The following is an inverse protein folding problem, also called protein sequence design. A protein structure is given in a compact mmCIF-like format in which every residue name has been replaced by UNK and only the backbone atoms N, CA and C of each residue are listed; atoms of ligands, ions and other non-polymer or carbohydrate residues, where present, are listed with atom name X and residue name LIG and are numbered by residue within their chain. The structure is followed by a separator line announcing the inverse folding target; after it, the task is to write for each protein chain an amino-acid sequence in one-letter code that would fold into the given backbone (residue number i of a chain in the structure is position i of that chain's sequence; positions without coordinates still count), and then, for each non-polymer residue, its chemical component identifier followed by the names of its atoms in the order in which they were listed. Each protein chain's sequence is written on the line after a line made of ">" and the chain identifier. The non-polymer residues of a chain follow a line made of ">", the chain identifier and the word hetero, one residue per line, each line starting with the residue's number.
data_IF_406045093136
#
_entry.id   IF_406045093136
#
_cell.length_a   1.000
_cell.length_b   1.000
_cell.length_c   1.000
_cell.angle_alpha   90.00
_cell.angle_beta   90.00
_cell.angle_gamma   90.00
#
_symmetry.space_group_name_H-M   'P 1'
#
loop_
_entity.id
_entity.type
_entity.pdbx_description
1 polymer ?
#
# COMPACT_ATOMS: atom_id res chain seq x y z
N UNK A 1 -0.52 -0.87 -9.46
CA UNK A 1 -1.95 -0.28 -10.47
C UNK A 1 -2.21 1.04 -9.51
N UNK A 2 -2.45 2.06 -10.40
CA UNK A 2 -2.58 3.53 -9.92
C UNK A 2 -4.08 4.24 -9.89
N UNK A 3 -4.72 2.74 -9.22
CA UNK A 3 -6.34 3.54 -9.01
C UNK A 3 -6.26 3.86 -7.19
N UNK A 4 -7.02 5.20 -7.47
CA UNK A 4 -6.66 5.75 -6.45
C UNK A 4 -8.33 6.42 -6.22
N UNK A 5 -8.63 5.86 -4.62
CA UNK A 5 -9.58 6.12 -4.08
C UNK A 5 -10.64 7.94 -4.05
N UNK A 6 -9.28 8.28 -3.73
CA UNK A 6 -9.68 9.97 -3.39
C UNK A 6 -8.57 10.70 -4.48
N UNK A 7 -8.90 11.88 -4.95
CA UNK A 7 -8.23 13.02 -6.13
C UNK A 7 -7.29 13.80 -5.31
N UNK A 8 -5.78 14.49 -5.03
CA UNK A 8 -4.76 14.77 -5.04
C UNK A 8 -5.19 16.28 -5.79
N UNK A 9 -6.30 17.11 -4.93
CA UNK A 9 -5.84 18.47 -5.51
C UNK A 9 -5.66 19.59 -3.86
N UNK A 10 -4.20 19.80 -3.96
CA UNK A 10 -4.02 21.22 -2.93
C UNK A 10 -5.26 21.98 -2.80
N UNK A 11 -5.63 22.13 -1.55
CA UNK A 11 -6.92 23.19 -0.79
C UNK A 11 -8.47 22.75 -1.56
N UNK A 12 -8.38 21.83 -2.43
CA UNK A 12 -10.05 20.86 -2.90
C UNK A 12 -10.24 19.99 -1.50
N UNK A 13 -11.47 19.99 -1.53
CA UNK A 13 -11.85 18.82 -0.88
C UNK A 13 -11.45 17.47 -1.68
N UNK A 14 -11.66 16.38 -0.59
CA UNK A 14 -11.25 15.04 -1.21
C UNK A 14 -12.26 14.66 -2.13
N UNK A 15 -12.54 14.44 -3.18
CA UNK A 15 -13.20 13.92 -3.88
C UNK A 15 -13.01 12.79 -4.69
N UNK A 16 -13.99 11.31 -4.79
CA UNK A 16 -13.60 10.39 -4.87
C UNK A 16 -13.89 10.08 -6.02
N UNK A 17 -12.51 9.94 -6.82
CA UNK A 17 -12.21 9.86 -8.01
C UNK A 17 -11.62 8.64 -7.59
N UNK A 18 -12.72 7.35 -8.59
CA UNK A 18 -12.65 5.86 -8.41
C UNK A 18 -12.33 5.74 -9.88
N UNK A 19 -11.53 5.43 -10.72
CA UNK A 19 -11.30 4.64 -12.15
C UNK A 19 -12.01 3.50 -11.70
N UNK A 20 -13.03 3.47 -11.90
CA UNK A 20 -13.87 2.21 -11.93
C UNK A 20 -14.18 0.86 -13.53
N UNK A 21 -13.07 1.99 -14.31
CA UNK A 21 -12.96 1.12 -16.07
C UNK A 21 -11.80 0.24 -15.50
N UNK A 22 -10.64 1.03 -14.88
CA UNK A 22 -9.59 -0.28 -14.68
C UNK A 22 -9.67 -0.82 -13.64
N UNK A 23 -10.34 -0.04 -12.76
CA UNK A 23 -10.29 -1.10 -11.31
C UNK A 23 -11.07 -2.80 -11.65
N UNK A 24 -12.37 -2.43 -13.04
CA UNK A 24 -12.94 -4.04 -12.92
C UNK A 24 -11.98 -4.64 -13.68
N UNK A 25 -11.01 -4.11 -14.47
CA UNK A 25 -10.15 -4.83 -15.63
C UNK A 25 -9.37 -5.12 -14.52
N UNK A 26 -8.57 -4.61 -13.41
CA UNK A 26 -7.68 -5.03 -12.59
C UNK A 26 -8.17 -6.09 -11.84
N UNK A 27 -9.39 -6.01 -11.16
CA UNK A 27 -10.59 -6.85 -10.84
C UNK A 27 -10.34 -8.44 -11.65
N UNK A 28 -10.84 -8.42 -12.59
CA UNK A 28 -11.34 -9.33 -13.60
C UNK A 28 -9.65 -10.38 -14.06
N UNK A 29 -8.76 -9.20 -14.37
CA UNK A 29 -7.28 -9.91 -14.04
C UNK A 29 -6.65 -10.63 -13.04
N UNK A 30 -7.15 -10.03 -11.68
CA UNK A 30 -7.02 -10.98 -10.58
C UNK A 30 -7.78 -11.79 -10.17
N UNK A 31 -8.90 -11.69 -9.82
CA UNK A 31 -9.75 -13.15 -10.74
C UNK A 31 -9.64 -14.13 -11.86
N UNK A 32 -9.06 -13.76 -12.78
CA UNK A 32 -8.78 -14.99 -13.31
C UNK A 32 -7.40 -15.58 -12.95
N UNK A 33 -6.42 -14.61 -12.15
CA UNK A 33 -5.49 -15.37 -11.89
C UNK A 33 -5.92 -16.50 -10.49
N UNK A 34 -6.46 -15.85 -9.94
CA UNK A 34 -7.23 -16.90 -8.82
C UNK A 34 -7.37 -17.71 -9.19
N UNK A 35 -8.55 -18.13 -10.37
CA UNK A 35 -9.23 -19.26 -10.68
C UNK A 35 -7.86 -20.27 -11.61
N UNK A 36 -6.67 -19.60 -11.60
CA UNK A 36 -5.74 -20.16 -12.14
C UNK A 36 -5.13 -21.40 -11.54
N UNK A 37 -5.30 -21.78 -10.17
CA UNK A 37 -4.82 -22.39 -9.26
C UNK A 37 -3.39 -22.27 -8.69
N UNK A 38 -2.52 -20.90 -9.75
CA UNK A 38 -1.50 -20.82 -8.96
C UNK A 38 -1.47 -19.95 -8.26
N UNK A 39 -2.21 -19.26 -7.37
CA UNK A 39 -2.29 -18.89 -5.96
C UNK A 39 -2.14 -20.02 -4.68
N UNK A 40 -1.74 -19.72 -3.74
CA UNK A 40 -1.83 -20.48 -2.83
C UNK A 40 -2.19 -19.47 -1.63
N UNK A 41 -3.70 -20.19 -1.11
CA UNK A 41 -4.83 -19.41 -0.46
C UNK A 41 -4.12 -19.21 1.27
N UNK A 42 -3.15 -18.55 1.24
CA UNK A 42 -2.94 -18.64 2.31
C UNK A 42 -2.17 -17.58 3.21
N UNK A 43 -2.45 -16.72 4.50
CA UNK A 43 -2.11 -15.66 5.15
C UNK A 43 -1.18 -16.20 5.98
N UNK A 44 0.05 -14.95 6.46
CA UNK A 44 0.64 -15.18 7.65
C UNK A 44 1.52 -16.07 7.61
N UNK A 45 1.79 -16.56 8.92
CA UNK A 45 2.50 -18.03 9.02
C UNK A 45 2.67 -19.25 8.58
N UNK A 46 1.27 -19.79 7.74
CA UNK A 46 0.83 -20.59 6.48
C UNK A 46 1.77 -20.23 5.28
N UNK A 47 1.85 -19.35 4.90
CA UNK A 47 2.26 -18.61 3.25
C UNK A 47 3.48 -18.70 3.74
N UNK A 48 4.47 -17.97 4.61
CA UNK A 48 5.30 -17.73 5.51
C UNK A 48 6.17 -19.66 5.45
N UNK A 49 5.82 -20.39 5.74
CA UNK A 49 6.02 -21.26 6.35
C UNK A 49 6.24 -22.10 4.49
N UNK A 50 5.15 -21.97 3.34
CA UNK A 50 5.02 -22.32 2.42
C UNK A 50 5.95 -21.63 1.76
N UNK A 51 6.41 -20.59 1.62
CA UNK A 51 7.44 -19.87 0.76
C UNK A 51 8.70 -20.29 1.37
N UNK A 52 9.16 -20.59 2.83
CA UNK A 52 10.38 -21.14 3.46
C UNK A 52 10.81 -22.44 2.78
N UNK A 53 9.49 -23.52 2.75
CA UNK A 53 9.42 -24.97 2.07
C UNK A 53 10.18 -24.79 0.44
N UNK A 54 10.04 -23.61 -0.03
CA UNK A 54 10.18 -24.11 -1.52
C UNK A 54 9.17 -24.00 -2.30
N UNK A 55 7.92 -24.04 -1.57
CA UNK A 55 6.38 -24.52 -2.24
C UNK A 55 5.97 -23.03 -3.29
N UNK A 56 6.46 -21.84 -2.68
CA UNK A 56 5.77 -21.03 -3.30
C UNK A 56 6.90 -20.10 -4.44
N UNK A 57 6.65 -19.82 -5.17
CA UNK A 57 8.02 -18.85 -6.43
C UNK A 57 8.06 -17.94 -5.79
N UNK A 58 6.74 -16.83 -5.35
CA UNK A 58 6.34 -15.16 -4.89
C UNK A 58 5.71 -15.68 -3.60
N UNK A 59 6.10 -14.22 -2.82
CA UNK A 59 5.13 -14.31 -1.47
C UNK A 59 5.35 -12.25 -1.36
N UNK A 60 4.08 -12.34 -1.24
CA UNK A 60 3.93 -10.78 -0.89
C UNK A 60 3.39 -10.58 0.13
N UNK A 61 4.48 -9.73 0.84
CA UNK A 61 3.85 -9.29 1.95
C UNK A 61 4.46 -7.86 2.57
N UNK A 62 4.50 -7.43 3.66
CA UNK A 62 5.19 -5.95 4.18
C UNK A 62 6.74 -6.28 3.93
N UNK A 63 7.28 -5.41 4.07
CA UNK A 63 8.88 -5.04 3.74
C UNK A 63 9.48 -5.47 5.33
N UNK A 64 9.01 -4.90 6.50
CA UNK A 64 9.30 -5.79 7.86
C UNK A 64 9.50 -7.44 7.71
N UNK A 65 8.44 -7.91 7.48
CA UNK A 65 8.70 -9.21 6.97
C UNK A 65 10.09 -9.89 6.61
N UNK A 66 11.33 -9.09 5.83
CA UNK A 66 12.39 -9.29 5.54
C UNK A 66 13.29 -10.16 6.82
N UNK A 67 13.29 -9.25 7.71
CA UNK A 67 13.82 -9.88 9.31
C UNK A 67 13.23 -10.96 9.97
N UNK A 68 12.02 -11.68 9.19
CA UNK A 68 11.49 -12.93 9.91
C UNK A 68 11.67 -13.76 8.80
N UNK A 69 12.37 -13.45 7.51
CA UNK A 69 12.63 -14.25 6.70
C UNK A 69 14.33 -14.84 6.68
N UNK A 70 14.85 -13.48 7.01
CA UNK A 70 16.33 -14.03 7.39
C UNK A 70 16.74 -15.17 8.35
N UNK A 71 15.99 -14.64 9.46
CA UNK A 71 15.68 -16.18 10.44
C UNK A 71 15.75 -17.50 10.47
N UNK A 72 14.48 -17.89 9.03
CA UNK A 72 14.51 -18.96 8.64
C UNK A 72 15.52 -19.86 7.64
N UNK A 73 16.47 -18.80 7.46
CA UNK A 73 17.64 -19.20 6.37
C UNK A 73 16.80 -19.69 5.23
N UNK A 74 16.26 -19.06 4.78
CA UNK A 74 15.76 -19.28 3.38
C UNK A 74 16.74 -18.03 2.29
N UNK A 75 17.17 -18.73 1.07
CA UNK A 75 17.49 -17.59 -0.17
C UNK A 75 16.58 -17.28 -0.85
N UNK A 76 16.34 -15.96 -0.80
CA UNK A 76 15.14 -15.27 -0.96
C UNK A 76 15.35 -13.78 -1.84
N UNK A 77 14.71 -13.24 -2.76
CA UNK A 77 15.10 -12.13 -2.99
C UNK A 77 14.32 -11.15 -2.81
N UNK A 78 14.05 -9.94 -2.92
CA UNK A 78 13.01 -8.79 -2.84
C UNK A 78 13.04 -8.32 -4.74
N UNK A 79 11.74 -8.00 -5.21
CA UNK A 79 11.02 -7.53 -6.18
C UNK A 79 10.01 -6.74 -5.61
N UNK A 80 10.01 -5.33 -6.14
CA UNK A 80 8.71 -4.72 -6.07
C UNK A 80 7.46 -4.84 -6.60
N UNK A 81 6.24 -4.86 -6.53
CA UNK A 81 5.25 -5.19 -6.85
C UNK A 81 5.13 -5.09 -8.43
N UNK A 82 4.49 -5.96 -9.03
CA UNK A 82 4.49 -5.83 -10.07
C UNK A 82 2.93 -4.98 -10.69
N UNK A 83 3.74 -4.08 -12.22
CA UNK A 83 2.51 -3.24 -12.35
C UNK A 83 1.15 -4.10 -12.86
N UNK A 84 0.12 -3.62 -12.79
CA UNK A 84 -0.60 -4.36 -13.49
C UNK A 84 -1.45 -4.27 -15.23
N UNK A 85 -0.46 -2.94 -15.31
CA UNK A 85 -0.75 -2.89 -16.56
C UNK A 85 0.08 -2.64 -17.24
N UNK A 86 0.61 -3.01 -18.47
CA UNK A 86 1.49 -2.55 -19.37
C UNK A 86 1.93 -1.01 -19.42
N UNK A 87 3.22 -0.52 -19.88
CA UNK A 87 3.69 0.57 -19.67
C UNK A 87 3.57 1.61 -18.39
N UNK A 88 2.51 1.34 -16.90
CA UNK A 88 2.28 1.37 -15.99
C UNK A 88 3.65 1.27 -14.96
N UNK A 89 3.47 2.36 -13.84
CA UNK A 89 4.76 2.09 -12.99
C UNK A 89 4.27 1.21 -11.89
N UNK A 90 4.72 0.47 -10.98
CA UNK A 90 4.17 -0.32 -9.58
C UNK A 90 4.17 1.20 -9.03
N UNK A 91 3.59 0.54 -7.96
CA UNK A 91 3.43 1.57 -6.78
C UNK A 91 3.39 0.72 -5.13
N UNK A 92 4.48 1.17 -4.45
CA UNK A 92 4.73 0.30 -2.99
C UNK A 92 3.63 1.35 -1.67
N UNK A 93 2.56 0.09 -2.08
CA UNK A 93 0.96 1.30 -0.77
C UNK A 93 2.08 0.92 0.49
N UNK A 94 1.71 2.26 1.19
CA UNK A 94 1.61 2.47 2.53
C UNK A 94 0.16 1.57 3.53
N UNK A 95 0.38 0.88 4.12
CA UNK A 95 -0.61 0.41 4.74
C UNK A 95 -0.73 0.92 6.20
N UNK A 96 -2.10 0.28 6.59
CA UNK A 96 -2.65 0.90 7.73
C UNK A 96 -1.41 0.87 9.06
N UNK A 97 -0.72 0.17 9.09
CA UNK A 97 0.29 0.34 10.28
C UNK A 97 1.24 1.31 10.35
N UNK A 98 0.92 2.48 8.95
CA UNK A 98 1.94 3.36 8.51
C UNK A 98 1.98 4.53 10.09
N UNK A 99 2.58 4.93 10.39
CA UNK A 99 2.88 5.78 11.51
C UNK A 99 2.92 7.43 10.90
N UNK A 100 1.86 7.96 11.11
CA UNK A 100 1.68 9.55 10.96
C UNK A 100 2.43 10.42 11.54
N UNK A 101 2.64 12.00 11.32
CA UNK A 101 3.31 12.81 12.60
C UNK A 101 1.55 14.04 12.34
N UNK A 102 1.49 14.29 13.56
CA UNK A 102 0.01 14.99 13.53
C UNK A 102 0.41 15.92 14.36
N UNK A 103 0.04 17.32 13.93
CA UNK A 103 -0.08 18.96 14.95
C UNK A 103 -1.30 19.07 15.20
N UNK A 104 -1.35 19.45 16.57
CA UNK A 104 -2.54 19.59 17.25
C UNK A 104 -3.34 21.02 16.70
N UNK A 105 -4.50 21.16 16.84
CA UNK A 105 -5.05 22.24 15.87
C UNK A 105 -5.32 23.47 16.91
N UNK A 106 -4.95 23.38 18.12
CA UNK A 106 -4.52 24.39 19.41
C UNK A 106 -3.17 25.01 19.42
N UNK A 107 -2.26 24.07 18.20
CA UNK A 107 -1.12 25.38 17.45
C UNK A 107 -0.80 26.25 17.48
N UNK A 108 -0.50 27.47 18.11
CA UNK A 108 -1.03 29.27 17.24
C UNK A 108 0.28 29.45 16.89
N UNK A 109 1.61 28.91 16.82
CA UNK A 109 2.76 29.29 15.53
C UNK A 109 3.01 28.38 14.56
N UNK A 110 2.11 28.50 13.80
CA UNK A 110 2.07 27.65 12.56
C UNK A 110 3.50 27.75 11.68
N UNK A 111 4.00 28.82 11.70
CA UNK A 111 5.38 29.30 10.82
C UNK A 111 6.55 28.29 11.51
N UNK A 112 6.89 29.10 12.42
CA UNK A 112 7.77 27.76 13.41
C UNK A 112 7.37 26.29 13.30
N UNK A 113 6.22 26.19 13.51
CA UNK A 113 5.97 24.44 13.19
C UNK A 113 6.40 23.73 12.17
N UNK A 114 6.13 24.77 11.05
CA UNK A 114 6.36 24.37 9.85
C UNK A 114 7.86 24.60 9.23
N UNK A 115 8.05 25.40 9.79
CA UNK A 115 9.60 25.13 9.68
C UNK A 115 10.78 24.33 10.44
N UNK A 116 10.47 23.98 11.76
CA UNK A 116 10.78 22.67 12.31
C UNK A 116 10.42 21.12 11.93
N UNK A 117 9.10 21.14 10.86
CA UNK A 117 8.96 20.22 10.42
C UNK A 117 9.12 19.64 8.92
N UNK A 118 9.96 20.64 8.46
CA UNK A 118 10.45 20.38 6.89
C UNK A 118 11.78 20.08 7.15
N UNK A 119 12.35 20.81 8.32
CA UNK A 119 14.08 20.56 8.98
C UNK A 119 14.17 18.80 9.12
N UNK A 120 13.34 18.50 10.23
CA UNK A 120 12.81 17.24 10.41
C UNK A 120 12.24 16.54 9.39
N UNK A 121 12.03 16.66 8.19
CA UNK A 121 11.78 15.98 7.30
C UNK A 121 13.27 15.79 6.47
N UNK A 122 13.43 17.06 6.35
CA UNK A 122 14.75 16.87 5.22
C UNK A 122 16.08 15.96 5.71
N UNK A 123 16.08 16.28 7.32
CA UNK A 123 17.01 15.88 7.58
C UNK A 123 16.46 13.87 7.91
N UNK A 124 15.40 13.36 7.98
CA UNK A 124 15.02 12.05 7.68
C UNK A 124 15.13 11.69 6.52
N UNK A 125 15.00 12.23 5.20
CA UNK A 125 14.85 12.10 4.19
C UNK A 125 16.70 11.30 3.66
N UNK A 126 17.31 12.31 4.39
CA UNK A 126 18.59 12.16 3.83
C UNK A 126 19.43 11.20 4.80
N UNK A 127 19.44 10.86 6.03
CA UNK A 127 19.38 9.98 6.96
C UNK A 127 18.43 9.05 6.90
N UNK A 128 17.61 9.02 7.51
CA UNK A 128 16.73 7.79 7.48
C UNK A 128 16.76 6.41 6.66
N UNK A 129 16.66 7.75 5.22
CA UNK A 129 16.63 6.40 3.79
C UNK A 129 17.86 5.89 3.74
N UNK A 130 19.23 6.60 4.17
CA UNK A 130 20.20 5.99 4.18
C UNK A 130 20.56 4.57 5.14
N UNK A 131 20.18 5.00 6.44
CA UNK A 131 19.99 4.13 7.42
C UNK A 131 19.47 2.64 6.97
N UNK A 132 18.50 2.87 6.61
CA UNK A 132 17.25 1.98 5.88
C UNK A 132 18.08 1.00 5.19
N UNK A 133 18.58 1.57 4.24
CA UNK A 133 19.35 0.90 3.01
C UNK A 133 20.70 -0.06 3.22
N UNK A 134 21.12 0.97 4.40
CA UNK A 134 22.73 0.41 4.54
C UNK A 134 22.18 -0.53 5.34
N UNK A 135 21.09 -0.72 6.33
CA UNK A 135 20.43 -2.04 7.17
C UNK A 135 19.24 -3.36 6.09
N UNK A 136 18.97 -2.58 5.21
CA UNK A 136 18.93 -3.82 4.57
C UNK A 136 19.63 -5.04 3.89
N UNK A 137 20.74 -3.76 3.11
CA UNK A 137 21.86 -4.46 2.45
C UNK A 137 22.64 -5.45 3.30
N UNK A 138 22.92 -4.82 4.62
CA UNK A 138 23.43 -5.53 5.56
C UNK A 138 23.43 -6.65 5.91
N UNK A 139 21.81 -6.95 6.09
CA UNK A 139 21.59 -7.96 7.54
C UNK A 139 20.68 -8.87 6.30
N UNK A 140 19.96 -8.26 5.72
CA UNK A 140 18.49 -9.35 4.82
C UNK A 140 18.75 -9.62 3.11
N UNK A 141 19.87 -8.45 2.73
CA UNK A 141 19.86 -8.75 0.76
C UNK A 141 21.58 -9.57 0.90
N UNK A 142 21.33 -10.65 -0.49
CA UNK A 142 22.58 -10.95 -0.29
C UNK A 142 23.38 -10.63 -1.55
N UNK A 143 22.87 -9.43 -2.35
CA UNK A 143 23.46 -8.80 -3.52
C UNK A 143 23.11 -7.43 -4.19
N UNK A 144 23.77 -6.83 -4.88
CA UNK A 144 23.48 -5.22 -5.30
C UNK A 144 22.10 -5.14 -6.09
N UNK A 145 21.78 -6.24 -6.45
CA UNK A 145 20.85 -6.13 -7.48
C UNK A 145 19.32 -5.98 -6.58
N UNK A 146 19.64 -6.81 -5.65
CA UNK A 146 18.31 -6.29 -4.54
C UNK A 146 18.19 -5.38 -4.20
N UNK A 147 19.60 -4.64 -3.37
CA UNK A 147 19.50 -3.19 -3.20
C UNK A 147 18.76 -1.92 -4.19
N UNK A 148 18.90 -2.50 -5.36
CA UNK A 148 18.80 -1.82 -6.79
C UNK A 148 16.92 -2.07 -6.80
N UNK A 149 16.35 -2.98 -6.48
CA UNK A 149 14.87 -3.49 -6.30
C UNK A 149 14.70 -3.19 -4.55
N UNK A 150 15.37 -2.99 -3.58
CA UNK A 150 14.96 -1.86 -2.63
C UNK A 150 15.12 -0.88 -2.87
N UNK A 151 15.36 0.12 -3.45
CA UNK A 151 15.47 1.20 -4.02
C UNK A 151 14.40 1.85 -4.53
N UNK A 152 14.18 1.06 -5.74
CA UNK A 152 12.87 1.23 -6.55
C UNK A 152 11.65 1.16 -5.74
N UNK A 153 11.54 -0.04 -4.50
CA UNK A 153 10.19 -0.16 -3.67
C UNK A 153 10.12 1.31 -3.14
N UNK A 154 11.26 1.80 -2.24
CA UNK A 154 11.35 2.94 -1.80
C UNK A 154 10.62 4.35 -2.46
N UNK A 155 11.12 4.34 -3.36
CA UNK A 155 11.17 5.60 -4.54
C UNK A 155 9.27 5.84 -5.09
N UNK A 156 8.95 4.44 -5.24
CA UNK A 156 7.59 4.32 -5.21
C UNK A 156 6.22 3.91 -4.39
N UNK A 157 6.68 4.39 -3.12
CA UNK A 157 5.88 4.27 -2.00
C UNK A 157 5.04 5.72 -1.82
N UNK A 158 3.61 4.87 -2.17
CA UNK A 158 2.26 6.00 -2.19
C UNK A 158 1.58 5.83 -1.01
N UNK A 159 1.20 6.95 -0.64
CA UNK A 159 0.14 6.85 0.69
C UNK A 159 -1.18 7.25 0.03
N UNK A 160 -2.04 6.53 0.39
CA UNK A 160 -3.70 6.48 0.11
C UNK A 160 -4.62 7.29 1.25
N UNK A 161 -5.02 8.15 0.82
CA UNK A 161 -5.74 8.87 1.94
C UNK A 161 -7.03 7.72 2.68
N UNK A 162 -7.67 7.23 1.54
CA UNK A 162 -8.44 6.16 2.17
C UNK A 162 -8.27 5.07 2.70
N UNK A 163 -6.57 4.76 2.60
CA UNK A 163 -6.15 3.34 3.28
C UNK A 163 -5.13 4.27 4.51
N UNK A 164 -4.84 5.43 4.59
CA UNK A 164 -4.66 5.91 6.40
C UNK A 164 -6.02 6.28 7.22
N UNK A 165 -6.58 6.66 6.46
CA UNK A 165 -7.88 6.95 7.16
C UNK A 165 -9.21 5.75 7.55
N UNK A 166 -8.91 4.65 6.82
CA UNK A 166 -10.13 3.63 7.09
C UNK A 166 -10.31 3.25 8.09
N UNK A 167 -8.86 2.52 8.99
CA UNK A 167 -8.81 2.52 10.39
C UNK A 167 -9.86 3.39 11.59
N UNK A 168 -10.10 4.53 10.85
CA UNK A 168 -10.84 5.24 11.50
C UNK A 168 -12.62 5.21 11.56
N UNK A 169 -12.65 4.81 10.18
CA UNK A 169 -14.05 4.65 9.74
C UNK A 169 -13.89 2.99 9.38
N UNK A 170 -14.40 2.48 10.34
CA UNK A 170 -14.41 0.53 10.05
C UNK A 170 -15.65 0.28 8.85
N UNK A 171 -16.27 1.45 8.43
CA UNK A 171 -17.51 0.87 7.60
C UNK A 171 -16.56 0.90 6.16
N UNK A 172 -15.69 2.05 6.13
CA UNK A 172 -15.53 2.19 4.45
C UNK A 172 -14.21 1.01 4.19
N UNK A 173 -13.42 0.58 5.37
CA UNK A 173 -11.67 0.06 4.66
C UNK A 173 -12.57 -1.50 4.76
N UNK A 174 -13.06 -1.71 6.02
CA UNK A 174 -13.93 -3.75 5.61
C UNK A 174 -14.93 -3.23 4.39
N UNK A 175 -15.82 -2.58 3.85
CA UNK A 175 -16.50 -2.76 2.89
C UNK A 175 -15.78 -2.26 1.35
N UNK A 176 -14.64 -1.88 1.76
CA UNK A 176 -13.55 -1.94 0.57
C UNK A 176 -13.03 -3.00 0.63
N UNK A 177 -12.46 -3.65 1.55
CA UNK A 177 -11.61 -5.03 1.06
C UNK A 177 -12.52 -5.90 1.17
N UNK A 178 -13.40 -6.39 1.86
CA UNK A 178 -14.94 -7.61 2.00
C UNK A 178 -15.47 -7.22 0.87
N UNK A 179 -15.44 -6.47 0.17
CA UNK A 179 -16.32 -6.18 -1.36
C UNK A 179 -15.52 -6.30 -2.64
N UNK A 180 -14.04 -6.12 -2.13
CA UNK A 180 -12.95 -6.75 -3.47
C UNK A 180 -12.82 -8.29 -3.23
N UNK A 181 -12.50 -8.77 -2.34
CA UNK A 181 -12.29 -9.98 -2.09
C UNK A 181 -13.82 -11.31 -2.10
N UNK A 182 -15.47 -10.30 -2.05
CA UNK A 182 -16.21 -10.78 -2.47
C UNK A 182 -16.36 -10.95 -4.13
N UNK A 183 -16.21 -9.89 -4.77
CA UNK A 183 -15.46 -9.34 -6.13
C UNK A 183 -14.83 -10.68 -6.69
N UNK A 184 -13.64 -10.70 -6.13
CA UNK A 184 -12.71 -11.65 -6.87
C UNK A 184 -13.34 -13.06 -6.43
N UNK A 185 -14.14 -13.33 -5.84
CA UNK A 185 -14.61 -15.06 -5.58
C UNK A 185 -15.99 -15.13 -6.67
N UNK A 186 -16.76 -14.06 -6.43
CA UNK A 186 -18.16 -14.50 -7.53
C UNK A 186 -18.00 -13.60 -8.85
N UNK A 187 -17.11 -12.87 -8.76
CA UNK A 187 -16.98 -11.96 -10.39
C UNK A 187 -18.45 -11.16 -9.92
N UNK A 188 -18.31 -9.50 -10.74
CA UNK A 188 -19.78 -8.82 -10.67
C UNK A 188 -18.81 -7.53 -11.10
N UNK A 189 -19.67 -6.83 -11.07
CA UNK A 189 -19.61 -5.40 -11.66
C UNK A 189 -19.56 -4.19 -10.36
N UNK A 190 -18.47 -3.58 -10.23
CA UNK A 190 -17.24 -3.04 -9.17
C UNK A 190 -18.19 -1.44 -8.81
N UNK A 191 -18.46 -0.95 -9.90
CA UNK A 191 -19.47 0.37 -10.21
C UNK A 191 -20.84 -0.08 -9.52
N UNK A 192 -21.68 -0.78 -9.75
CA UNK A 192 -22.77 -1.11 -9.17
C UNK A 192 -22.86 -1.22 -7.98
N UNK A 193 -21.61 -2.33 -7.41
CA UNK A 193 -21.07 -2.13 -5.99
C UNK A 193 -21.22 -0.97 -5.13
N UNK A 194 -19.86 -0.25 -5.68
CA UNK A 194 -19.69 0.85 -4.90
C UNK A 194 -20.52 2.30 -4.94
N UNK A 195 -21.52 2.15 -5.93
CA UNK A 195 -21.84 3.64 -6.37
C UNK A 195 -23.34 3.67 -4.83
N UNK A 196 -23.90 2.74 -4.47
CA UNK A 196 -24.62 2.72 -3.26
C UNK A 196 -23.81 3.76 -1.72
N UNK A 197 -22.36 3.54 -1.82
CA UNK A 197 -21.05 3.91 -1.02
C UNK A 197 -20.48 5.65 -1.19
N UNK A 198 -21.16 6.09 -2.11
CA UNK A 198 -20.42 6.99 -3.05
C UNK A 198 -20.72 8.28 -1.72
N UNK A 199 -22.01 8.22 -1.66
CA UNK A 199 -22.84 9.19 -0.44
C UNK A 199 -22.03 8.82 0.95
N UNK A 200 -21.92 8.49 1.41
CA UNK A 200 -21.00 7.54 2.92
C UNK A 200 -19.71 8.20 2.44
N UNK A 201 -19.17 8.21 1.64
CA UNK A 201 -17.46 8.56 1.32
C UNK A 201 -17.17 10.31 0.86
N UNK A 202 -18.31 10.99 0.12
CA UNK A 202 -18.25 11.97 -0.26
C UNK A 202 -18.64 12.80 1.21
N UNK A 203 -19.62 12.30 2.01
CA UNK A 203 -19.67 12.74 3.82
C UNK A 203 -18.37 12.72 4.07
N UNK A 204 -17.70 11.33 4.68
CA UNK A 204 -16.78 11.68 4.95
C UNK A 204 -15.81 12.58 4.97
N UNK A 205 -15.34 12.59 3.12
CA UNK A 205 -14.80 13.72 2.65
C UNK A 205 -14.81 15.02 3.37
N UNK A 206 -16.25 15.75 3.73
CA UNK A 206 -16.04 16.87 3.98
C UNK A 206 -16.93 17.21 4.92
N UNK A 207 -16.76 15.97 5.76
CA UNK A 207 -16.27 16.01 7.31
C UNK A 207 -15.51 16.16 7.95
N UNK A 208 -14.57 15.64 7.52
CA UNK A 208 -13.38 15.75 7.99
C UNK A 208 -11.86 16.18 7.10
N UNK A 209 -12.04 16.49 6.38
CA UNK A 209 -10.86 17.06 4.97
C UNK A 209 -11.57 18.97 4.92
N UNK A 210 -11.87 19.33 6.06
CA UNK A 210 -12.14 21.20 5.73
C UNK A 210 -10.93 22.38 5.85
#
# INVERSE_FOLDING_TARGET
>A
SGVRAFGDSAGQPLELRYDFEKAQSALDELGAFLASKAMFPASGQSALKAFGEGRLAFFIYRLDFAAVLAEQNVDWGLLPLPALFAGETSVSPLDELTVGLAVPSVQTDSERTGLLLNAFFAASHEHMRQALMNNYVHFYLSDNDQALMLEQILDRVRADAALLYAPGYANISAVSADLLIELLRSGGDLERRIEPLRSTFENFAKTNFR
#
